data_IF_474045998118
#
_entry.id   IF_474045998118
#
_cell.length_a   1.000
_cell.length_b   1.000
_cell.length_c   1.000
_cell.angle_alpha   90.00
_cell.angle_beta   90.00
_cell.angle_gamma   90.00
#
_symmetry.space_group_name_H-M   'P 1'
#
loop_
_entity.id
_entity.type
_entity.pdbx_description
1 polymer ?
#
# COMPACT_ATOMS: atom_id res chain seq x y z
N UNK A 1 16.05 -19.07 32.53
CA UNK A 1 16.03 -18.80 30.31
C UNK A 1 14.81 -19.39 29.75
N UNK A 2 14.12 -18.69 29.58
CA UNK A 2 12.99 -18.94 28.61
C UNK A 2 13.01 -18.35 27.46
N UNK A 3 13.35 -19.67 26.40
CA UNK A 3 13.73 -19.25 25.13
C UNK A 3 12.00 -18.86 24.14
N UNK A 4 11.38 -18.04 24.33
CA UNK A 4 10.35 -17.74 23.48
C UNK A 4 10.74 -17.45 22.15
N UNK A 5 10.59 -18.95 21.05
CA UNK A 5 10.88 -19.05 20.25
C UNK A 5 9.58 -18.81 19.42
N UNK A 6 9.24 -17.32 19.40
CA UNK A 6 8.04 -16.92 18.70
C UNK A 6 8.09 -17.69 17.22
N UNK A 7 7.95 -18.70 16.81
CA UNK A 7 7.54 -19.20 15.66
C UNK A 7 5.99 -18.82 15.13
N UNK A 8 5.79 -17.18 14.63
CA UNK A 8 4.72 -17.12 13.70
C UNK A 8 5.04 -16.98 12.35
N UNK A 9 4.83 -18.77 11.68
CA UNK A 9 5.07 -19.24 10.37
C UNK A 9 4.17 -18.35 9.71
N UNK A 10 4.30 -18.44 8.26
CA UNK A 10 3.85 -18.13 7.08
C UNK A 10 3.51 -16.52 6.26
N UNK A 11 4.81 -16.68 5.36
CA UNK A 11 4.26 -15.93 4.55
C UNK A 11 3.16 -16.35 3.75
N UNK A 12 2.03 -16.31 3.33
CA UNK A 12 0.96 -16.34 2.70
C UNK A 12 0.24 -16.12 2.00
N UNK A 13 -0.04 -14.73 2.46
CA UNK A 13 -1.28 -13.71 1.32
C UNK A 13 -0.69 -13.06 0.52
N UNK A 14 0.56 -12.86 -0.15
CA UNK A 14 0.94 -12.56 -1.65
C UNK A 14 0.80 -12.99 -2.61
N UNK A 15 -0.09 -12.20 -3.76
CA UNK A 15 -0.42 -12.45 -4.66
C UNK A 15 0.80 -14.10 -5.30
N UNK A 16 0.87 -14.46 -5.82
CA UNK A 16 1.81 -15.49 -6.65
C UNK A 16 1.84 -14.79 -8.49
N UNK A 17 2.86 -14.81 -8.49
CA UNK A 17 3.63 -14.14 -9.94
C UNK A 17 2.66 -14.44 -11.16
N UNK A 18 2.00 -15.58 -11.51
CA UNK A 18 0.72 -15.75 -12.25
C UNK A 18 -0.40 -14.90 -12.17
N UNK A 19 -1.20 -14.90 -10.46
CA UNK A 19 -1.98 -13.45 -10.50
C UNK A 19 -1.64 -12.45 -10.97
N UNK A 20 -0.63 -12.16 -10.40
CA UNK A 20 -0.04 -10.44 -10.97
C UNK A 20 0.17 -9.86 -11.70
N UNK A 21 0.92 -11.25 -13.16
CA UNK A 21 0.76 -11.10 -14.78
C UNK A 21 -0.60 -11.05 -15.29
N UNK A 22 -2.18 -12.16 -14.82
CA UNK A 22 -3.32 -11.93 -15.20
C UNK A 22 -3.86 -10.59 -14.83
N UNK A 23 -3.62 -10.38 -13.74
CA UNK A 23 -4.16 -8.50 -12.88
C UNK A 23 -3.72 -7.56 -14.22
N UNK A 24 -2.33 -7.58 -14.32
CA UNK A 24 -1.59 -6.63 -14.66
C UNK A 24 -2.29 -6.47 -16.77
N UNK A 25 -2.07 -7.96 -17.23
CA UNK A 25 -3.22 -8.06 -18.98
C UNK A 25 -4.28 -7.06 -18.79
N UNK A 26 -5.22 -7.30 -18.12
CA UNK A 26 -6.41 -7.12 -17.53
C UNK A 26 -6.24 -5.19 -17.66
N UNK A 27 -5.62 -4.93 -16.62
CA UNK A 27 -5.79 -3.29 -15.97
C UNK A 27 -4.93 -2.38 -16.48
N UNK A 28 -3.13 -2.69 -16.67
CA UNK A 28 -2.40 -1.93 -17.46
C UNK A 28 -1.37 -3.14 -17.99
N UNK A 29 -1.73 -3.01 -19.40
CA UNK A 29 -1.65 -4.27 -20.18
C UNK A 29 0.25 -4.05 -20.78
N UNK A 30 0.25 -2.49 -21.00
CA UNK A 30 1.47 -1.93 -21.34
C UNK A 30 2.42 -2.29 -20.02
N UNK A 31 2.49 -2.42 -18.64
CA UNK A 31 3.13 -3.06 -17.59
C UNK A 31 3.22 -4.76 -17.75
N UNK A 32 2.18 -5.11 -18.35
CA UNK A 32 2.31 -6.94 -18.79
C UNK A 32 3.50 -7.28 -19.59
N UNK A 33 3.26 -6.27 -20.88
CA UNK A 33 4.17 -6.35 -22.04
C UNK A 33 5.50 -6.48 -21.51
N UNK A 34 5.79 -4.94 -20.88
CA UNK A 34 7.36 -4.79 -20.52
C UNK A 34 7.77 -5.84 -19.57
N UNK A 35 7.00 -6.22 -18.60
CA UNK A 35 7.48 -6.78 -17.31
C UNK A 35 7.66 -8.61 -18.26
N UNK A 36 6.83 -9.01 -18.80
CA UNK A 36 7.31 -10.25 -19.68
C UNK A 36 8.76 -9.84 -20.95
N UNK A 37 9.42 -9.12 -21.10
CA UNK A 37 10.25 -8.54 -21.77
C UNK A 37 11.30 -9.01 -21.15
N UNK A 38 11.49 -8.44 -20.04
CA UNK A 38 12.32 -8.23 -18.53
C UNK A 38 12.82 -9.46 -17.94
N UNK A 39 11.25 -10.54 -17.98
CA UNK A 39 11.29 -12.19 -18.09
C UNK A 39 12.33 -12.73 -18.45
N UNK A 40 12.48 -12.12 -20.12
CA UNK A 40 13.35 -12.98 -21.31
C UNK A 40 14.78 -12.32 -20.91
N UNK A 41 15.40 -11.24 -20.36
CA UNK A 41 16.17 -10.22 -19.99
C UNK A 41 17.02 -10.47 -19.31
N UNK A 42 16.34 -10.34 -17.72
CA UNK A 42 16.79 -10.73 -16.75
C UNK A 42 15.62 -10.95 -15.70
N UNK A 43 15.98 -12.58 -15.46
CA UNK A 43 14.67 -13.46 -14.22
C UNK A 43 14.77 -12.48 -13.40
N UNK A 44 16.06 -12.80 -12.75
CA UNK A 44 16.52 -12.11 -11.17
C UNK A 44 15.34 -10.61 -11.03
N UNK A 45 15.89 -9.67 -11.43
CA UNK A 45 15.18 -8.60 -11.76
C UNK A 45 13.42 -8.65 -11.79
N UNK A 46 13.25 -9.78 -13.27
CA UNK A 46 11.54 -10.00 -13.14
C UNK A 46 11.12 -10.11 -11.64
N UNK A 47 12.02 -10.88 -10.88
CA UNK A 47 11.13 -11.92 -9.82
C UNK A 47 11.21 -10.74 -8.64
N UNK A 48 12.18 -9.76 -8.77
CA UNK A 48 11.77 -8.59 -7.65
C UNK A 48 10.62 -7.76 -8.08
N UNK A 49 10.45 -7.38 -8.90
CA UNK A 49 9.09 -6.81 -9.78
C UNK A 49 8.04 -7.44 -9.59
N UNK A 50 8.12 -8.73 -9.89
CA UNK A 50 6.64 -9.19 -9.72
C UNK A 50 6.26 -9.21 -7.89
N UNK A 51 7.27 -9.35 -7.20
CA UNK A 51 7.26 -9.11 -5.82
C UNK A 51 6.33 -7.94 -5.45
N UNK A 52 7.49 -6.52 -5.98
CA UNK A 52 6.67 -5.42 -5.57
C UNK A 52 5.70 -5.08 -6.11
N UNK A 53 5.04 -5.54 -7.43
CA UNK A 53 3.80 -5.43 -7.91
C UNK A 53 2.56 -5.67 -7.54
N UNK A 54 3.18 -7.28 -7.02
CA UNK A 54 2.12 -8.07 -6.37
C UNK A 54 1.68 -7.10 -5.11
N UNK A 55 2.45 -6.63 -4.29
CA UNK A 55 2.41 -5.76 -2.97
C UNK A 55 1.52 -4.82 -3.49
N UNK A 56 1.64 -3.35 -4.77
CA UNK A 56 1.14 -2.59 -4.79
C UNK A 56 -0.26 -3.25 -5.20
N UNK A 57 -0.79 -4.08 -6.09
CA UNK A 57 -2.59 -4.85 -6.52
C UNK A 57 -2.85 -4.87 -5.23
N UNK A 58 -2.19 -5.49 -4.45
CA UNK A 58 -2.81 -6.04 -2.90
C UNK A 58 -3.41 -4.66 -2.45
N UNK A 59 -2.19 -3.78 -2.07
CA UNK A 59 -2.82 -2.38 -1.86
C UNK A 59 -4.29 -1.69 -2.44
N UNK A 60 -4.34 -1.86 -4.07
CA UNK A 60 -5.32 -1.40 -4.81
C UNK A 60 -6.87 -2.10 -4.47
N UNK A 61 -6.64 -3.41 -4.55
CA UNK A 61 -7.42 -4.49 -3.86
C UNK A 61 -8.11 -3.69 -2.63
N UNK A 62 -7.66 -3.81 -1.99
CA UNK A 62 -8.07 -3.68 -0.34
C UNK A 62 -8.08 -1.86 -0.26
N UNK A 63 -7.93 -1.18 -0.73
CA UNK A 63 -8.31 0.09 -0.95
C UNK A 63 -9.97 0.31 -1.86
N UNK A 64 -9.93 -0.87 -2.81
CA UNK A 64 -11.19 -1.06 -3.65
C UNK A 64 -12.25 -1.45 -2.48
N UNK A 65 -11.83 -2.07 -1.34
CA UNK A 65 -13.17 -2.54 -0.85
C UNK A 65 -13.88 -1.53 0.28
N UNK A 66 -12.39 0.18 0.44
CA UNK A 66 -13.32 0.87 1.27
C UNK A 66 -13.30 2.35 0.53
N UNK A 67 -12.86 2.40 -0.61
CA UNK A 67 -12.51 3.53 -1.91
C UNK A 67 -12.70 2.89 -3.27
N UNK A 68 -13.55 2.44 -3.85
CA UNK A 68 -13.64 1.98 -5.17
C UNK A 68 -13.18 2.96 -5.93
N UNK A 69 -13.66 4.01 -5.96
CA UNK A 69 -12.86 5.16 -6.69
C UNK A 69 -11.86 5.68 -6.74
N UNK A 70 -11.02 5.41 -5.68
CA UNK A 70 -9.79 5.90 -5.24
C UNK A 70 -8.46 4.48 -6.22
N UNK A 71 -9.38 3.47 -5.97
CA UNK A 71 -8.49 2.30 -6.46
C UNK A 71 -8.44 2.15 -7.76
N UNK A 72 -9.80 2.82 -8.61
CA UNK A 72 -10.02 3.09 -9.80
C UNK A 72 -8.41 4.00 -10.78
N UNK A 73 -8.50 5.25 -9.81
CA UNK A 73 -7.83 6.49 -10.24
C UNK A 73 -6.52 6.06 -9.82
N UNK A 74 -5.50 5.32 -8.69
CA UNK A 74 -4.30 4.43 -8.75
C UNK A 74 -4.34 3.72 -10.23
N UNK A 75 -5.15 2.90 -10.71
CA UNK A 75 -4.77 1.95 -12.13
C UNK A 75 -4.93 3.11 -13.43
N UNK A 76 -5.83 3.81 -12.93
CA UNK A 76 -5.51 5.10 -14.20
C UNK A 76 -4.39 5.86 -14.26
N UNK A 77 -3.58 6.02 -13.08
CA UNK A 77 -2.46 6.95 -13.42
C UNK A 77 -1.27 6.08 -13.30
N UNK A 78 -1.11 4.47 -12.99
CA UNK A 78 -0.44 3.81 -13.93
C UNK A 78 -0.31 3.27 -15.29
N UNK A 79 -1.75 3.39 -16.22
CA UNK A 79 -1.52 3.95 -17.77
C UNK A 79 -1.34 5.30 -17.89
N UNK A 80 -2.14 6.56 -17.30
CA UNK A 80 -1.24 7.63 -17.55
C UNK A 80 0.58 7.64 -17.54
N UNK A 81 1.27 7.31 -16.36
CA UNK A 81 2.46 6.96 -16.51
C UNK A 81 3.40 6.54 -17.83
N UNK A 82 2.54 5.33 -18.19
CA UNK A 82 2.79 4.47 -19.66
C UNK A 82 2.71 5.98 -20.67
N UNK A 83 1.85 6.15 -20.83
CA UNK A 83 1.09 7.05 -21.39
C UNK A 83 2.50 8.21 -21.94
N UNK A 84 2.55 8.53 -20.54
CA UNK A 84 3.44 10.28 -20.30
C UNK A 84 5.13 9.62 -21.13
N UNK A 85 5.18 8.02 -20.65
CA UNK A 85 6.60 7.58 -21.13
C UNK A 85 6.43 7.57 -22.98
N UNK A 86 5.66 7.16 -23.50
CA UNK A 86 5.25 6.88 -25.09
C UNK A 86 5.35 8.45 -25.40
N UNK A 87 4.88 9.19 -25.03
CA UNK A 87 4.63 11.20 -25.47
C UNK A 87 6.24 11.67 -25.10
N UNK A 88 7.13 10.70 -24.16
CA UNK A 88 8.05 11.93 -23.89
C UNK A 88 9.55 11.08 -25.03
N UNK A 89 9.06 10.24 -25.25
CA UNK A 89 9.93 9.15 -26.65
C UNK A 89 9.74 9.79 -27.85
N UNK A 90 8.14 9.94 -28.32
CA UNK A 90 7.58 10.74 -29.15
C UNK A 90 8.52 11.93 -29.20
N UNK A 91 8.42 12.85 -28.33
CA UNK A 91 9.27 14.23 -28.70
C UNK A 91 10.47 14.13 -28.66
N UNK A 92 11.40 13.04 -28.08
CA UNK A 92 12.35 13.48 -28.76
C UNK A 92 12.44 12.64 -29.77
N UNK A 93 12.00 11.89 -30.41
CA UNK A 93 12.00 11.40 -31.73
C UNK A 93 11.23 12.50 -32.95
N UNK A 94 10.56 13.10 -32.40
CA UNK A 94 10.03 14.14 -33.89
C UNK A 94 11.18 15.09 -34.14
N UNK A 95 11.10 15.40 -35.66
CA UNK A 95 11.85 16.35 -35.78
C UNK A 95 11.06 17.70 -36.39
N UNK A 96 9.62 17.49 -36.41
CA UNK A 96 8.44 18.76 -36.64
C UNK A 96 8.59 19.34 -35.24
N UNK A 97 8.94 20.78 -35.07
CA UNK A 97 8.76 21.26 -34.18
C UNK A 97 7.13 21.93 -33.49
N UNK A 98 6.56 21.81 -34.81
CA UNK A 98 4.85 22.44 -34.34
C UNK A 98 4.46 20.97 -33.63
N UNK A 99 5.02 19.45 -34.08
CA UNK A 99 4.42 18.12 -33.99
C UNK A 99 4.93 18.31 -32.12
N UNK A 100 6.25 18.52 -31.98
CA UNK A 100 6.65 18.67 -30.84
C UNK A 100 6.41 19.28 -29.87
N UNK A 101 5.85 20.58 -29.86
CA UNK A 101 5.48 21.68 -29.10
C UNK A 101 3.88 21.20 -28.74
N UNK A 102 2.64 20.60 -29.83
CA UNK A 102 1.99 19.89 -29.38
C UNK A 102 1.89 18.42 -28.02
N UNK A 103 3.00 17.70 -28.42
CA UNK A 103 3.10 16.43 -27.69
C UNK A 103 3.72 17.20 -26.35
N UNK A 104 4.49 18.06 -25.72
CA UNK A 104 4.55 18.84 -25.06
C UNK A 104 3.65 18.78 -24.35
N UNK A 105 2.35 20.01 -24.94
CA UNK A 105 1.08 20.30 -24.20
C UNK A 105 0.14 19.05 -23.38
N UNK A 106 0.57 17.95 -23.95
CA UNK A 106 -0.30 16.27 -24.07
C UNK A 106 0.42 16.17 -22.78
N UNK A 107 1.98 15.83 -22.52
CA UNK A 107 2.21 15.31 -21.55
C UNK A 107 2.63 16.22 -20.40
N UNK A 108 2.69 17.76 -20.63
CA UNK A 108 2.32 18.02 -19.24
C UNK A 108 0.66 18.23 -18.56
N UNK A 109 -0.23 18.38 -19.26
CA UNK A 109 -1.48 17.70 -19.56
C UNK A 109 -1.73 16.25 -18.61
N UNK A 110 -1.22 15.00 -19.02
CA UNK A 110 -0.95 13.91 -18.41
C UNK A 110 -0.41 13.93 -16.95
N UNK A 111 0.77 14.77 -16.94
CA UNK A 111 1.38 14.91 -15.72
C UNK A 111 1.19 15.32 -14.68
N UNK A 112 0.07 16.46 -14.80
CA UNK A 112 -0.92 17.80 -13.79
C UNK A 112 -1.95 16.59 -13.73
N UNK A 113 -2.83 15.49 -14.17
CA UNK A 113 -3.82 14.80 -13.60
C UNK A 113 -3.07 13.64 -12.63
N UNK A 114 -1.64 12.93 -13.47
CA UNK A 114 -1.20 12.27 -11.82
C UNK A 114 -0.87 12.88 -11.06
N UNK A 115 -0.22 14.07 -11.25
CA UNK A 115 0.25 15.30 -9.51
C UNK A 115 -1.36 15.58 -8.92
N UNK A 116 -2.42 15.16 -9.48
CA UNK A 116 -3.46 15.81 -8.73
C UNK A 116 -3.79 14.86 -7.94
N UNK A 117 -4.24 13.40 -8.76
CA UNK A 117 -4.27 12.27 -8.24
C UNK A 117 -3.29 11.50 -7.21
N UNK A 118 -2.12 11.87 -7.17
CA UNK A 118 -1.35 11.39 -6.18
C UNK A 118 -1.33 12.47 -5.27
N UNK A 119 -1.52 13.94 -4.90
CA UNK A 119 -1.82 15.33 -4.08
C UNK A 119 -3.35 14.44 -3.36
N UNK A 120 -4.16 14.23 -3.90
CA UNK A 120 -5.54 13.61 -3.16
C UNK A 120 -5.40 12.32 -2.21
N UNK A 121 -4.36 11.27 -3.35
CA UNK A 121 -4.21 10.12 -2.32
C UNK A 121 -3.00 10.59 -0.96
N UNK A 122 -2.38 11.36 -1.04
CA UNK A 122 -1.36 11.70 0.15
C UNK A 122 -2.49 12.27 1.08
N UNK A 123 -3.21 12.99 0.58
CA UNK A 123 -4.02 13.87 1.32
C UNK A 123 -5.25 13.07 2.54
N UNK A 124 -5.15 11.73 1.64
CA UNK A 124 -6.47 10.79 2.28
C UNK A 124 -5.47 9.84 3.40
N UNK A 125 -4.51 9.74 2.93
CA UNK A 125 -3.23 8.77 3.98
C UNK A 125 -3.15 9.58 4.80
N UNK A 126 -2.84 11.21 4.85
CA UNK A 126 -2.49 11.77 6.04
C UNK A 126 -4.05 12.10 7.13
N UNK A 127 -4.96 12.01 6.50
CA UNK A 127 -6.22 12.01 7.30
C UNK A 127 -6.57 10.82 8.11
N UNK A 128 -6.22 9.31 7.50
CA UNK A 128 -6.11 8.22 7.93
C UNK A 128 -5.18 7.92 9.31
N UNK A 129 -4.15 8.13 8.92
CA UNK A 129 -2.82 8.30 9.78
C UNK A 129 -3.63 9.46 11.01
N UNK A 130 -3.94 10.44 11.06
CA UNK A 130 -4.51 11.78 11.87
C UNK A 130 -5.29 10.89 12.54
N UNK A 131 -6.66 10.27 12.18
CA UNK A 131 -7.38 9.22 13.27
C UNK A 131 -7.09 8.07 14.12
N UNK A 132 -5.97 7.39 13.39
CA UNK A 132 -5.05 6.71 14.05
C UNK A 132 -4.68 7.08 15.21
N UNK A 133 -3.59 8.25 15.40
CA UNK A 133 -2.76 8.89 16.18
C UNK A 133 -3.88 9.37 17.28
N UNK A 134 -5.39 9.99 16.56
CA UNK A 134 -5.93 10.26 17.74
C UNK A 134 -6.83 9.17 18.63
N UNK A 135 -6.70 7.85 17.85
CA UNK A 135 -7.20 6.74 18.80
C UNK A 135 -6.22 5.87 19.76
N UNK A 136 -5.03 6.23 19.38
CA UNK A 136 -4.40 6.01 20.05
C UNK A 136 -3.60 6.35 21.19
N UNK A 137 -3.74 8.18 20.97
CA UNK A 137 -3.61 9.14 22.06
C UNK A 137 -5.01 8.30 22.96
N UNK A 138 -6.25 8.44 22.49
CA UNK A 138 -7.26 8.08 23.76
C UNK A 138 -7.18 7.20 24.62
N UNK A 139 -6.67 5.70 23.74
CA UNK A 139 -5.97 4.85 24.40
C UNK A 139 -5.06 4.70 25.71
N UNK A 140 -4.06 5.61 25.59
CA UNK A 140 -3.08 6.20 26.25
C UNK A 140 -3.91 6.85 27.36
N UNK A 141 -4.48 7.76 27.23
CA UNK A 141 -5.38 9.18 28.15
C UNK A 141 -5.75 7.41 29.05
N UNK A 142 -6.92 7.23 28.50
CA UNK A 142 -7.62 6.02 29.25
C UNK A 142 -6.98 5.21 30.17
N UNK A 143 -5.76 5.09 29.15
CA UNK A 143 -4.84 3.85 30.45
C UNK A 143 -4.17 4.55 31.61
N UNK A 144 -3.94 5.71 31.68
CA UNK A 144 -3.74 6.83 32.05
C UNK A 144 -4.27 6.90 33.48
N UNK A 145 -5.69 7.51 33.02
CA UNK A 145 -6.86 7.34 34.12
C UNK A 145 -6.99 6.67 34.96
N UNK A 146 -6.71 4.99 34.17
CA UNK A 146 -6.71 3.90 35.11
C UNK A 146 -5.66 3.45 35.59
N UNK A 147 -4.74 4.26 36.02
CA UNK A 147 -3.17 3.85 36.16
C UNK A 147 -3.00 2.97 37.63
N UNK A 148 -3.86 3.46 38.38
CA UNK A 148 -4.03 3.22 39.97
C UNK A 148 -4.96 1.70 39.61
N UNK A 149 -6.01 1.56 39.01
CA UNK A 149 -6.63 0.63 38.98
C UNK A 149 -5.95 -0.70 38.21
N UNK A 150 -5.21 -0.49 37.41
CA UNK A 150 -4.13 -1.23 36.94
C UNK A 150 -3.09 -1.82 38.13
N UNK A 151 -2.42 -0.97 38.63
CA UNK A 151 -1.35 -1.50 39.83
C UNK A 151 -1.86 -1.98 41.03
N UNK A 152 -3.09 -1.62 41.32
CA UNK A 152 -3.71 -2.18 42.39
C UNK A 152 -4.34 -3.72 42.41
N UNK A 153 -4.88 -4.19 40.60
CA UNK A 153 -5.39 -5.30 39.86
C UNK A 153 -3.90 -6.36 40.07
N UNK A 154 -2.81 -5.48 39.56
CA UNK A 154 -1.41 -6.20 39.54
C UNK A 154 -0.43 -6.77 40.70
N UNK A 155 -1.02 -5.58 41.85
CA UNK A 155 -0.72 -5.90 43.11
C UNK A 155 -1.05 -7.01 43.88
N UNK A 156 -2.90 -7.00 43.95
CA UNK A 156 -3.14 -8.48 44.34
C UNK A 156 -3.05 -9.97 43.52
N UNK A 157 -2.68 -9.66 41.72
CA UNK A 157 -2.28 -10.81 40.96
C UNK A 157 -1.05 -11.22 41.95
N UNK A 158 0.22 -10.34 42.33
CA UNK A 158 1.56 -10.78 42.86
C UNK A 158 1.37 -11.09 43.83
N UNK A 159 0.70 -10.76 45.15
CA UNK A 159 0.37 -10.73 45.95
C UNK A 159 0.17 -12.34 46.68
N UNK A 160 -0.72 -13.11 45.74
CA UNK A 160 -1.16 -14.47 46.70
C UNK A 160 -2.20 -13.73 47.26
N UNK A 161 -2.68 -12.35 47.69
CA UNK A 161 -4.20 -11.72 48.26
C UNK A 161 -5.43 -12.39 47.75
N UNK A 162 -5.11 -13.59 47.02
CA UNK A 162 -6.64 -14.50 47.04
C UNK A 162 -6.82 -15.25 48.55
N UNK A 163 -7.89 -14.25 48.99
CA UNK A 163 -8.71 -14.96 49.84
C UNK A 163 -9.08 -16.79 49.09
N UNK A 164 -8.43 -17.00 49.19
CA UNK A 164 -9.35 -18.92 48.88
C UNK A 164 -10.60 -18.94 49.31
N UNK A 165 -11.28 -17.90 50.08
CA UNK A 165 -12.89 -18.47 49.77
C UNK A 165 -14.10 -17.34 48.74
N UNK A 166 -13.55 -16.91 47.88
CA UNK A 166 -14.35 -16.70 46.58
C UNK A 166 -14.77 -18.38 46.00
N UNK A 167 -15.75 -19.10 46.69
CA UNK A 167 -16.76 -19.64 46.21
C UNK A 167 -16.79 -19.34 45.41
N UNK A 168 -16.82 -19.98 44.07
CA UNK A 168 -17.58 -19.83 43.21
C UNK A 168 -19.23 -20.79 43.00
N UNK A 169 -19.98 -19.27 43.30
CA UNK A 169 -21.57 -19.25 42.58
C UNK A 169 -21.66 -18.01 41.98
#
# INVERSE_FOLDING_TARGET
MCLFQVQVSAQEDTLTGDQVLDWLKTRVPQAHTELMELKKDSPDEFTEQIHDIGGQIEYIESLRETNPQMADQLIAVENMEYKSWEVAQSIEESKNEAKRNELVKELKQILGKIFDIRQKERSLEIKTLQEEIRKLQSMVEKRSTLKEAIIEKRIREMTHTFDETMEWW
#
